data_IF_306355476169
#
_entry.id   IF_306355476169
#
_cell.length_a   1.000
_cell.length_b   1.000
_cell.length_c   1.000
_cell.angle_alpha   90.00
_cell.angle_beta   90.00
_cell.angle_gamma   90.00
#
_symmetry.space_group_name_H-M   'P 1'
#
loop_
_entity.id
_entity.type
_entity.pdbx_description
1 polymer ?
#
# COMPACT_ATOMS: atom_id res chain seq x y z
N UNK A 1 -13.14 -1.10 24.30
CA UNK A 1 -12.18 -1.36 23.47
C UNK A 1 -11.52 -2.46 24.36
N UNK A 2 -11.42 -4.13 24.00
CA UNK A 2 -10.30 -4.76 24.41
C UNK A 2 -9.55 -4.47 23.95
N UNK A 3 -8.09 -5.02 24.87
CA UNK A 3 -7.41 -4.71 23.98
C UNK A 3 -6.56 -5.38 22.48
N UNK A 4 -6.98 -6.27 22.61
CA UNK A 4 -7.13 -7.52 21.26
C UNK A 4 -7.91 -6.39 19.48
N UNK A 5 -8.61 -5.18 20.46
CA UNK A 5 -9.71 -4.81 19.32
C UNK A 5 -8.71 -3.71 19.00
N UNK A 6 -8.00 -3.04 19.98
CA UNK A 6 -7.23 -1.60 19.95
C UNK A 6 -5.72 -2.50 19.36
N UNK A 7 -5.15 -3.16 19.50
CA UNK A 7 -4.05 -3.74 18.68
C UNK A 7 -4.27 -4.47 16.85
N UNK A 8 -5.57 -4.57 16.68
CA UNK A 8 -6.05 -4.84 15.77
C UNK A 8 -6.31 -3.41 15.28
N UNK A 9 -6.90 -2.33 15.09
CA UNK A 9 -7.19 -0.87 14.53
C UNK A 9 -5.72 -0.12 14.66
N UNK A 10 -4.89 -0.16 15.64
CA UNK A 10 -3.79 0.47 15.66
C UNK A 10 -3.11 -0.20 14.75
N UNK A 11 -3.18 -1.15 14.65
CA UNK A 11 -1.84 -1.79 13.51
C UNK A 11 -2.43 -1.54 12.23
N UNK A 12 -3.66 -2.01 11.69
CA UNK A 12 -4.09 -1.70 10.53
C UNK A 12 -4.31 -0.27 9.75
N UNK A 13 -3.97 0.81 10.56
CA UNK A 13 -4.73 2.30 10.40
C UNK A 13 -3.06 2.54 10.32
N UNK A 14 -2.41 2.08 11.37
CA UNK A 14 -0.65 2.41 11.48
C UNK A 14 -0.10 2.05 10.54
N UNK A 15 -0.06 0.95 10.20
CA UNK A 15 0.92 0.26 8.57
C UNK A 15 0.24 0.71 7.80
N UNK A 16 -1.10 0.73 7.46
CA UNK A 16 -2.19 1.59 6.55
C UNK A 16 -1.56 2.90 6.19
N UNK A 17 -1.39 3.26 7.18
CA UNK A 17 -0.65 5.04 7.23
C UNK A 17 0.39 5.33 6.56
N UNK A 18 1.53 4.43 7.23
CA UNK A 18 2.75 4.28 6.72
C UNK A 18 3.06 3.48 4.95
N UNK A 19 2.15 2.80 4.20
CA UNK A 19 1.88 2.49 2.96
C UNK A 19 1.23 3.54 2.19
N UNK A 20 0.81 4.72 2.97
CA UNK A 20 -0.16 5.73 2.47
C UNK A 20 1.17 6.75 2.24
N UNK A 21 2.01 6.47 3.03
CA UNK A 21 2.90 7.99 2.57
C UNK A 21 3.90 7.24 2.09
N UNK A 22 4.60 6.01 1.90
CA UNK A 22 5.21 5.34 0.88
C UNK A 22 5.02 6.06 -0.26
N UNK A 23 3.38 5.41 -1.11
CA UNK A 23 2.70 6.12 -2.20
C UNK A 23 3.01 7.58 -2.30
N UNK A 24 3.09 8.24 -1.33
CA UNK A 24 3.21 10.11 -1.97
C UNK A 24 4.37 9.79 -1.82
N UNK A 25 5.61 9.23 -1.34
CA UNK A 25 7.04 9.10 -1.64
C UNK A 25 7.26 8.74 -2.88
N UNK A 26 7.16 7.33 -3.17
CA UNK A 26 7.11 7.10 -4.93
C UNK A 26 6.21 8.37 -6.17
N UNK A 27 5.16 8.50 -5.42
CA UNK A 27 4.79 9.94 -6.53
C UNK A 27 5.70 10.84 -6.71
N UNK A 28 6.36 11.30 -5.37
CA UNK A 28 7.41 12.83 -5.59
C UNK A 28 8.69 12.45 -5.90
N UNK A 29 8.93 11.40 -5.99
CA UNK A 29 10.35 10.52 -6.57
C UNK A 29 9.85 10.60 -8.07
N UNK A 30 8.90 9.84 -8.66
CA UNK A 30 8.41 9.81 -9.92
C UNK A 30 8.62 11.19 -10.69
N UNK A 31 8.11 12.41 -10.19
CA UNK A 31 8.30 13.85 -10.74
C UNK A 31 9.76 14.27 -10.63
N UNK A 32 10.55 14.03 -9.53
CA UNK A 32 11.92 13.89 -9.19
C UNK A 32 12.88 14.06 -9.97
N UNK A 33 12.27 12.15 -10.55
CA UNK A 33 13.53 11.71 -11.50
C UNK A 33 13.13 12.03 -12.92
N UNK A 34 12.57 12.94 -12.76
CA UNK A 34 11.73 13.61 -14.68
C UNK A 34 11.66 11.88 -15.22
N UNK A 35 10.98 11.35 -14.61
CA UNK A 35 10.30 9.82 -15.35
C UNK A 35 9.03 10.17 -16.28
N UNK A 36 9.62 10.27 -17.11
CA UNK A 36 8.39 10.67 -18.46
C UNK A 36 7.33 9.51 -18.12
N UNK A 37 5.90 9.71 -18.85
CA UNK A 37 4.50 9.20 -17.98
C UNK A 37 4.39 7.68 -18.23
N UNK A 38 6.00 7.05 -18.96
CA UNK A 38 6.20 5.78 -18.90
C UNK A 38 6.57 5.30 -17.54
N UNK A 39 7.90 6.05 -17.23
CA UNK A 39 8.55 5.55 -16.30
C UNK A 39 7.79 6.21 -14.78
N UNK A 40 7.15 7.16 -14.80
CA UNK A 40 5.99 7.39 -13.98
C UNK A 40 5.12 5.26 -13.90
N UNK A 41 4.69 5.49 -14.82
CA UNK A 41 3.63 4.09 -14.75
C UNK A 41 4.65 3.00 -14.18
N UNK A 42 5.53 2.61 -14.99
CA UNK A 42 6.89 1.52 -14.32
C UNK A 42 7.51 2.00 -12.93
N UNK A 43 7.60 3.02 -12.40
CA UNK A 43 7.78 3.45 -10.97
C UNK A 43 6.89 2.99 -10.13
N UNK A 44 5.65 3.24 -10.27
CA UNK A 44 4.53 3.04 -9.39
C UNK A 44 3.64 1.75 -9.76
N UNK A 45 4.26 1.03 -10.71
CA UNK A 45 4.31 -0.68 -11.14
C UNK A 45 5.03 -1.54 -10.43
N UNK A 46 6.57 -0.91 -10.14
CA UNK A 46 7.70 -1.85 -9.73
C UNK A 46 7.72 -1.14 -8.03
N UNK A 47 7.66 -0.53 -7.31
CA UNK A 47 7.69 0.04 -6.05
C UNK A 47 5.96 -0.75 -5.16
N UNK A 48 5.00 -0.14 -6.55
CA UNK A 48 3.62 -0.29 -5.90
C UNK A 48 3.10 -1.74 -5.57
N UNK A 49 3.75 -2.80 -6.74
CA UNK A 49 3.25 -4.34 -6.51
C UNK A 49 3.18 -4.50 -5.72
N UNK A 50 3.95 -4.51 -4.54
CA UNK A 50 3.80 -5.43 -3.32
C UNK A 50 2.67 -5.04 -2.76
N UNK A 51 2.25 -3.86 -2.27
CA UNK A 51 1.13 -3.53 -1.66
C UNK A 51 -0.33 -3.67 -2.17
N UNK A 52 -0.05 -3.62 -3.36
CA UNK A 52 -1.01 -3.80 -4.20
C UNK A 52 -1.38 -5.48 -4.19
N UNK A 53 -0.15 -6.55 -4.45
CA UNK A 53 -0.26 -7.84 -4.16
C UNK A 53 -1.06 -8.16 -2.33
N UNK A 54 -0.41 -7.69 -1.54
CA UNK A 54 -1.06 -7.48 -0.16
C UNK A 54 -2.33 -7.49 0.05
N UNK A 55 -3.10 -6.43 -0.53
CA UNK A 55 -4.17 -5.49 -0.69
C UNK A 55 -5.21 -6.93 -1.50
N UNK A 56 -4.87 -7.44 -2.62
CA UNK A 56 -5.12 -8.67 -3.54
C UNK A 56 -5.36 -9.70 -2.87
N UNK A 57 -4.23 -10.53 -1.69
CA UNK A 57 -4.42 -11.21 -1.08
C UNK A 57 -5.43 -10.92 -0.12
N UNK A 58 -5.26 -10.23 0.87
CA UNK A 58 -6.35 -9.92 2.06
C UNK A 58 -7.75 -10.35 1.42
N UNK A 59 -8.05 -9.56 -0.14
CA UNK A 59 -9.47 -9.04 -0.18
C UNK A 59 -9.56 -10.77 -0.88
N UNK A 60 -8.94 -11.62 -1.59
CA UNK A 60 -9.26 -12.69 -1.52
C UNK A 60 -9.41 -13.68 -0.56
N UNK A 61 -8.94 -13.46 0.15
CA UNK A 61 -9.24 -13.96 1.51
C UNK A 61 -9.75 -13.88 2.47
N UNK A 62 -10.52 -12.85 2.36
CA UNK A 62 -11.94 -12.65 2.90
C UNK A 62 -13.13 -13.08 1.69
N UNK A 63 -13.00 -13.15 0.64
CA UNK A 63 -13.89 -13.69 0.06
C UNK A 63 -14.14 -15.43 0.08
N UNK A 64 -12.98 -15.82 -0.34
CA UNK A 64 -12.52 -17.49 -0.26
C UNK A 64 -12.70 -18.18 1.56
N UNK A 65 -12.71 -17.45 2.49
CA UNK A 65 -13.00 -17.43 4.08
C UNK A 65 -14.56 -17.64 4.11
N UNK A 66 -15.39 -18.34 3.86
CA UNK A 66 -16.75 -18.06 4.84
C UNK A 66 -17.00 -18.00 5.91
#
# INVERSE_FOLDING_TARGET
MSIEQFEFWSLTIGIGGLIGWMLLIIWKMGQESKAGKWGYFVLFLALGLGFIGFIAKTILVELMSP
#
